data_IF_590016524587
#
_entry.id   IF_590016524587
#
_cell.length_a   1.000
_cell.length_b   1.000
_cell.length_c   1.000
_cell.angle_alpha   90.00
_cell.angle_beta   90.00
_cell.angle_gamma   90.00
#
_symmetry.space_group_name_H-M   'P 1'
#
loop_
_entity.id
_entity.type
_entity.pdbx_description
1 polymer ?
#
# COMPACT_ATOMS: atom_id res chain seq x y z
N UNK A 1 6.16 -7.93 30.03
CA UNK A 1 6.93 -7.39 28.82
C UNK A 1 6.86 -8.54 28.30
N UNK A 2 6.43 -8.67 27.06
CA UNK A 2 6.16 -9.54 25.57
C UNK A 2 7.13 -9.13 24.78
N UNK A 3 8.17 -10.64 25.13
CA UNK A 3 9.21 -11.08 24.95
C UNK A 3 9.37 -11.37 23.62
N UNK A 4 8.12 -11.68 23.16
CA UNK A 4 7.91 -12.58 21.67
C UNK A 4 7.85 -11.25 20.30
N UNK A 5 7.60 -10.59 20.61
CA UNK A 5 7.25 -9.52 19.20
C UNK A 5 8.71 -9.30 18.64
N UNK A 6 8.83 -9.59 17.30
CA UNK A 6 9.73 -9.06 16.59
C UNK A 6 10.09 -7.55 16.82
N UNK A 7 11.25 -7.24 16.44
CA UNK A 7 11.53 -5.69 16.78
C UNK A 7 11.08 -5.15 15.42
N UNK A 8 11.33 -3.63 15.52
CA UNK A 8 10.19 -3.02 14.28
C UNK A 8 10.90 -3.04 13.48
N UNK A 9 10.11 -3.08 12.11
CA UNK A 9 11.68 -3.23 11.19
C UNK A 9 12.19 -1.73 10.36
N UNK A 10 12.71 -1.04 10.17
CA UNK A 10 13.66 0.13 9.76
C UNK A 10 13.11 0.24 8.38
N UNK A 11 13.12 -0.86 7.37
CA UNK A 11 12.29 -0.55 5.81
C UNK A 11 10.49 -0.20 6.21
N UNK A 12 9.65 0.43 5.66
CA UNK A 12 8.64 0.87 5.43
C UNK A 12 7.97 -1.13 5.31
N UNK A 13 6.90 -0.91 5.58
CA UNK A 13 6.41 -2.27 5.35
C UNK A 13 6.00 -2.50 4.14
N UNK A 14 5.40 -1.36 3.46
CA UNK A 14 4.85 -1.27 2.03
C UNK A 14 6.27 -1.77 1.23
N UNK A 15 7.44 -1.73 1.62
CA UNK A 15 9.01 -1.90 0.72
C UNK A 15 9.04 -3.50 0.75
N UNK A 16 8.88 -4.45 2.09
CA UNK A 16 8.87 -5.13 2.53
C UNK A 16 7.85 -6.32 1.60
N UNK A 17 6.67 -6.01 1.96
CA UNK A 17 5.31 -6.73 1.16
C UNK A 17 5.62 -6.53 -0.60
N UNK A 18 6.56 -5.39 -1.23
CA UNK A 18 7.00 -5.39 -2.57
C UNK A 18 7.83 -6.44 -2.91
N UNK A 19 9.02 -6.47 -1.49
CA UNK A 19 10.22 -7.04 -2.09
C UNK A 19 9.89 -8.43 -2.02
N UNK A 20 8.97 -9.40 -0.62
CA UNK A 20 8.53 -10.53 -0.70
C UNK A 20 7.94 -10.95 -1.83
N UNK A 21 7.00 -10.07 -2.92
CA UNK A 21 6.49 -10.58 -4.10
C UNK A 21 7.62 -10.68 -5.31
N UNK A 22 8.30 -9.63 -5.23
CA UNK A 22 9.37 -9.80 -6.48
C UNK A 22 10.75 -10.68 -6.25
N UNK A 23 10.99 -10.75 -5.06
CA UNK A 23 12.50 -11.56 -4.64
C UNK A 23 12.46 -13.05 -4.79
N UNK A 24 11.82 -13.63 -4.73
CA UNK A 24 11.60 -15.27 -4.73
C UNK A 24 11.42 -15.20 -6.19
N UNK A 25 10.73 -14.93 -6.93
CA UNK A 25 10.55 -14.91 -8.37
C UNK A 25 11.90 -14.35 -9.23
N UNK A 26 13.18 -13.44 -8.53
CA UNK A 26 14.53 -13.52 -9.10
C UNK A 26 14.98 -14.19 -8.80
N UNK A 27 15.31 -14.36 -7.71
CA UNK A 27 16.34 -15.07 -7.10
C UNK A 27 16.02 -16.59 -7.30
N UNK A 28 14.95 -17.39 -7.70
CA UNK A 28 14.92 -18.72 -8.58
C UNK A 28 15.26 -18.58 -10.01
N UNK A 29 15.32 -17.54 -10.47
CA UNK A 29 16.61 -17.35 -11.89
C UNK A 29 18.34 -16.42 -12.11
N UNK A 30 18.34 -16.67 -10.27
CA UNK A 30 20.10 -16.72 -10.15
C UNK A 30 19.76 -15.24 -10.11
N UNK A 31 18.71 -14.58 -10.07
CA UNK A 31 18.94 -12.84 -9.85
C UNK A 31 18.68 -12.41 -8.60
N UNK A 32 19.95 -11.64 -8.15
CA UNK A 32 19.60 -10.93 -6.69
C UNK A 32 19.37 -9.35 -6.66
N UNK A 33 17.75 -9.45 -6.28
CA UNK A 33 17.35 -8.18 -5.69
C UNK A 33 17.84 -6.98 -4.74
N UNK A 34 18.45 -6.08 -5.56
CA UNK A 34 18.76 -4.81 -4.53
C UNK A 34 17.82 -3.97 -4.05
N UNK A 35 17.95 -3.20 -3.45
CA UNK A 35 16.83 -2.52 -2.79
C UNK A 35 17.47 -1.24 -2.16
N UNK A 36 18.04 -0.52 -2.69
CA UNK A 36 18.91 0.25 -2.09
C UNK A 36 17.88 1.88 -1.57
N UNK A 37 16.93 1.91 -1.27
CA UNK A 37 15.97 2.49 -0.97
C UNK A 37 15.76 1.98 0.97
N UNK A 38 15.75 0.86 0.87
CA UNK A 38 15.25 -0.09 2.05
C UNK A 38 16.71 0.27 2.86
N UNK A 39 17.73 0.60 2.66
CA UNK A 39 18.63 0.96 3.17
C UNK A 39 18.40 1.77 4.74
N UNK A 40 18.47 1.23 5.99
CA UNK A 40 18.47 1.38 7.39
C UNK A 40 18.73 2.93 7.02
N UNK A 41 20.14 3.52 6.99
CA UNK A 41 20.68 5.08 7.49
C UNK A 41 19.77 5.68 6.42
N UNK A 42 19.44 5.53 5.09
CA UNK A 42 18.87 5.80 4.11
C UNK A 42 16.77 6.76 4.22
N UNK A 43 16.88 5.02 5.44
CA UNK A 43 15.29 5.57 5.92
C UNK A 43 15.38 6.45 7.04
N UNK A 44 16.34 6.06 7.69
CA UNK A 44 16.28 6.98 8.72
C UNK A 44 16.80 8.47 8.50
N UNK A 45 17.44 8.83 7.51
CA UNK A 45 17.70 10.46 7.14
C UNK A 45 16.24 10.91 6.48
N UNK A 46 15.68 9.96 5.48
CA UNK A 46 14.16 10.57 4.94
C UNK A 46 13.16 10.78 6.03
N UNK A 47 13.16 10.02 7.46
CA UNK A 47 12.01 10.19 7.95
C UNK A 47 12.66 11.57 9.09
N UNK A 48 13.75 11.71 9.51
CA UNK A 48 14.44 13.22 9.69
C UNK A 48 14.33 14.30 8.75
N UNK A 49 14.01 14.45 7.30
CA UNK A 49 13.61 15.43 6.72
C UNK A 49 12.22 16.26 7.03
N UNK A 50 12.61 17.48 6.81
CA UNK A 50 11.80 18.18 6.90
C UNK A 50 10.56 17.82 5.75
N UNK A 51 9.72 18.33 6.39
CA UNK A 51 7.98 18.34 5.02
C UNK A 51 8.29 18.71 3.89
N UNK A 52 9.27 19.95 3.78
CA UNK A 52 8.87 20.63 2.17
C UNK A 52 10.18 20.01 1.85
N UNK A 53 10.85 19.04 2.10
CA UNK A 53 12.06 18.08 1.67
C UNK A 53 11.35 17.16 1.28
N UNK A 54 10.87 16.73 1.47
CA UNK A 54 9.74 15.08 1.46
C UNK A 54 8.88 15.46 0.17
N UNK A 55 8.13 16.16 0.48
CA UNK A 55 7.19 16.72 -0.52
C UNK A 55 7.09 16.56 -2.29
N UNK A 56 6.54 16.13 -2.68
CA UNK A 56 6.83 15.92 -3.57
C UNK A 56 8.05 14.81 -4.60
N UNK A 57 9.04 14.30 -3.51
CA UNK A 57 10.10 13.99 -3.56
C UNK A 57 11.03 14.58 -3.79
N UNK A 58 10.89 16.07 -2.98
CA UNK A 58 11.73 17.44 -3.87
C UNK A 58 13.33 17.45 -3.91
N UNK A 59 13.47 16.47 -2.63
CA UNK A 59 15.54 16.36 -2.16
C UNK A 59 15.73 15.53 -3.65
N UNK A 60 15.46 14.80 -3.90
CA UNK A 60 15.38 13.62 -5.04
C UNK A 60 15.49 14.12 -6.48
N UNK A 61 14.71 14.32 -6.59
CA UNK A 61 14.22 15.25 -7.70
C UNK A 61 15.73 16.11 -8.06
N UNK A 62 15.85 17.05 -6.88
CA UNK A 62 17.36 18.01 -7.12
C UNK A 62 18.53 17.00 -7.55
N UNK A 63 18.83 16.04 -6.47
CA UNK A 63 19.83 14.99 -6.71
C UNK A 63 19.59 14.67 -8.17
N UNK A 64 18.57 14.07 -8.52
CA UNK A 64 18.43 13.53 -9.98
C UNK A 64 18.94 14.64 -11.14
N UNK A 65 18.24 15.97 -10.96
CA UNK A 65 18.82 16.93 -11.86
C UNK A 65 20.45 17.29 -11.87
N UNK A 66 20.78 17.09 -10.54
CA UNK A 66 21.96 18.14 -10.43
C UNK A 66 23.33 16.40 -11.20
N UNK A 67 22.77 15.81 -11.32
CA UNK A 67 23.55 13.83 -11.88
C UNK A 67 23.14 14.53 -13.68
N UNK A 68 22.34 15.75 -13.93
CA UNK A 68 22.24 15.47 -15.17
C UNK A 68 21.11 14.64 -15.75
N UNK A 69 20.19 14.01 -15.30
CA UNK A 69 19.42 13.18 -15.71
C UNK A 69 18.32 14.20 -17.00
N UNK A 70 17.97 13.67 -17.71
CA UNK A 70 16.28 13.90 -18.37
C UNK A 70 15.43 14.77 -17.40
N UNK A 71 14.65 15.93 -17.73
CA UNK A 71 13.70 16.35 -17.30
C UNK A 71 12.76 15.52 -17.13
N UNK A 72 12.27 14.30 -18.48
CA UNK A 72 11.16 13.39 -18.17
C UNK A 72 11.88 12.35 -17.27
N UNK A 73 12.77 12.24 -16.77
CA UNK A 73 13.43 11.20 -15.80
C UNK A 73 13.02 11.94 -14.28
N UNK A 74 13.57 12.94 -14.33
CA UNK A 74 13.53 14.17 -12.98
C UNK A 74 11.90 14.46 -12.43
N UNK A 75 11.01 14.97 -13.53
CA UNK A 75 9.69 15.72 -13.33
C UNK A 75 8.98 14.49 -14.70
N UNK A 76 8.56 13.49 -14.40
CA UNK A 76 7.86 12.64 -15.25
C UNK A 76 6.06 13.31 -15.26
N UNK A 77 5.68 13.72 -16.87
CA UNK A 77 4.66 14.06 -17.12
C UNK A 77 3.67 12.99 -16.54
N UNK A 78 4.10 11.62 -16.46
CA UNK A 78 3.21 10.26 -16.08
C UNK A 78 4.03 9.69 -14.79
N UNK A 79 2.86 9.92 -13.83
CA UNK A 79 3.62 9.28 -12.67
C UNK A 79 3.48 8.31 -12.22
N UNK A 80 3.84 6.72 -12.41
CA UNK A 80 3.44 5.71 -12.20
C UNK A 80 2.74 5.56 -10.81
N UNK A 81 1.02 5.99 -10.81
CA UNK A 81 0.47 5.80 -9.56
C UNK A 81 -0.35 4.60 -10.09
N UNK A 82 -0.53 3.25 -9.00
CA UNK A 82 -1.32 2.52 -9.29
C UNK A 82 -2.56 2.35 -8.45
N UNK A 83 -2.80 4.04 -7.81
CA UNK A 83 -4.18 4.15 -7.24
C UNK A 83 -5.38 4.25 -7.72
N UNK A 84 -5.11 4.80 -9.16
CA UNK A 84 -6.13 4.83 -10.17
C UNK A 84 -7.05 3.32 -10.37
N UNK A 85 -5.82 1.92 -10.73
CA UNK A 85 -6.07 1.07 -11.06
C UNK A 85 -6.92 0.50 -9.71
N UNK A 86 -6.12 0.48 -8.62
CA UNK A 86 -6.64 0.22 -7.31
C UNK A 86 -8.00 0.56 -6.95
N UNK A 87 -8.00 1.64 -7.00
CA UNK A 87 -9.28 2.37 -7.22
C UNK A 87 -10.58 1.70 -7.84
N UNK A 88 -10.39 1.54 -9.08
CA UNK A 88 -11.24 1.06 -9.65
C UNK A 88 -11.40 -1.00 -9.58
N UNK A 89 -10.31 -1.08 -9.02
CA UNK A 89 -10.60 -2.84 -8.74
C UNK A 89 -11.73 -2.93 -7.46
N UNK A 90 -11.09 -1.92 -6.24
CA UNK A 90 -12.28 -1.96 -5.08
C UNK A 90 -13.48 -1.45 -5.79
N UNK A 91 -13.65 -0.54 -6.21
CA UNK A 91 -15.38 0.12 -7.09
C UNK A 91 -15.44 -1.18 -7.30
N UNK A 92 -15.17 -1.67 -8.12
CA UNK A 92 -15.78 -2.66 -9.34
C UNK A 92 -15.90 -3.73 -8.57
N UNK A 93 -14.74 -4.73 -8.01
CA UNK A 93 -15.08 -6.06 -7.19
C UNK A 93 -15.30 -6.08 -5.83
N UNK A 94 -14.99 -4.98 -5.04
CA UNK A 94 -14.33 -5.45 -3.41
C UNK A 94 -15.83 -4.83 -3.03
N UNK A 95 -16.77 -3.87 -3.58
CA UNK A 95 -17.64 -3.33 -2.85
C UNK A 95 -19.04 -4.36 -3.19
N UNK A 96 -19.21 -5.17 -4.35
CA UNK A 96 -20.33 -6.20 -4.40
C UNK A 96 -20.04 -7.32 -3.46
N UNK A 97 -18.90 -7.74 -3.39
CA UNK A 97 -18.41 -8.99 -2.15
C UNK A 97 -18.43 -8.70 -0.82
N UNK A 98 -17.94 -7.50 -0.51
CA UNK A 98 -18.30 -6.88 1.29
C UNK A 98 -20.13 -6.88 1.17
N UNK A 99 -20.81 -6.14 -0.12
CA UNK A 99 -21.95 -6.20 0.43
C UNK A 99 -22.86 -7.71 0.11
N UNK A 100 -22.04 -8.79 -0.57
CA UNK A 100 -22.84 -10.04 -0.87
C UNK A 100 -22.78 -10.41 0.73
N UNK A 101 -21.47 -10.11 1.27
CA UNK A 101 -21.46 -11.14 2.78
C UNK A 101 -21.39 -10.33 3.64
N UNK A 102 -22.44 -9.01 3.67
CA UNK A 102 -22.95 -8.35 4.49
C UNK A 102 -22.52 -8.18 5.96
N UNK A 103 -23.31 -8.55 7.08
CA UNK A 103 -22.92 -8.73 8.26
C UNK A 103 -22.33 -10.07 8.83
N UNK A 104 -21.98 -11.21 7.83
CA UNK A 104 -21.13 -12.43 7.86
C UNK A 104 -19.78 -12.32 7.88
N UNK A 105 -19.15 -11.55 8.04
CA UNK A 105 -17.72 -11.00 7.72
C UNK A 105 -17.24 -11.73 9.42
N UNK A 106 -16.30 -12.46 8.86
CA UNK A 106 -15.66 -12.89 10.30
C UNK A 106 -14.79 -12.03 11.39
N UNK A 107 -14.73 -11.04 10.44
CA UNK A 107 -13.76 -9.43 10.95
C UNK A 107 -15.05 -8.38 11.70
N UNK A 108 -15.98 -8.52 11.66
CA UNK A 108 -17.55 -8.55 12.00
C UNK A 108 -17.76 -9.21 13.27
N UNK A 109 -17.56 -10.72 13.51
CA UNK A 109 -18.01 -11.54 14.10
C UNK A 109 -16.98 -11.15 15.64
N UNK A 110 -15.82 -10.79 15.05
CA UNK A 110 -14.99 -10.93 16.12
C UNK A 110 -14.30 -9.34 16.32
N UNK A 111 -15.45 -8.64 16.08
CA UNK A 111 -15.29 -7.68 16.76
C UNK A 111 -14.37 -6.16 16.20
N UNK A 112 -13.58 -6.37 15.09
CA UNK A 112 -12.59 -5.90 14.63
C UNK A 112 -12.81 -5.10 13.55
N UNK A 113 -14.50 -4.74 12.91
CA UNK A 113 -14.70 -4.25 11.86
C UNK A 113 -16.48 -3.98 12.92
N UNK A 114 -16.97 -2.06 12.41
CA UNK A 114 -18.01 -1.98 13.38
C UNK A 114 -18.70 -2.14 12.15
N UNK A 115 -19.91 -2.82 11.88
CA UNK A 115 -21.01 -3.16 10.46
C UNK A 115 -21.67 -2.28 10.15
N UNK A 116 -21.87 -1.17 10.67
CA UNK A 116 -22.65 0.06 10.21
C UNK A 116 -21.61 0.66 9.32
N UNK A 117 -20.68 1.38 9.95
CA UNK A 117 -19.49 1.42 9.37
C UNK A 117 -19.14 1.58 7.86
N UNK A 118 -18.69 -0.16 7.98
CA UNK A 118 -18.70 -0.76 7.05
C UNK A 118 -19.48 -0.70 5.86
N UNK A 119 -21.11 -1.03 6.14
CA UNK A 119 -21.64 -0.72 5.47
C UNK A 119 -21.81 0.61 4.82
N UNK A 120 -21.82 1.65 5.16
CA UNK A 120 -21.48 3.08 4.85
C UNK A 120 -20.43 3.16 3.96
N UNK A 121 -19.52 2.25 4.15
CA UNK A 121 -18.26 2.68 3.25
C UNK A 121 -18.29 2.24 1.84
N UNK A 122 -18.91 1.25 2.09
CA UNK A 122 -19.30 0.44 1.30
C UNK A 122 -20.22 0.90 0.02
N UNK A 123 -20.98 1.74 0.68
CA UNK A 123 -22.02 2.34 -0.21
C UNK A 123 -21.47 3.18 -1.22
N UNK A 124 -20.49 4.38 -0.03
CA UNK A 124 -20.04 5.47 -0.87
C UNK A 124 -19.03 4.59 -1.72
N UNK A 125 -18.18 4.00 -1.39
CA UNK A 125 -17.60 3.52 -2.48
C UNK A 125 -17.88 2.78 -3.56
N UNK A 126 -19.29 2.46 -3.79
CA UNK A 126 -19.88 1.42 -4.90
C UNK A 126 -20.52 2.72 -5.76
N UNK A 127 -20.96 3.94 -5.08
CA UNK A 127 -21.50 4.94 -5.92
C UNK A 127 -20.44 5.58 -7.01
N UNK A 128 -18.93 5.66 -6.93
CA UNK A 128 -17.79 6.11 -7.19
C UNK A 128 -16.43 5.37 -6.99
N UNK A 129 -15.41 5.12 -8.63
CA UNK A 129 -14.10 5.22 -7.83
C UNK A 129 -13.34 5.78 -7.01
N UNK A 130 -13.46 7.38 -7.10
CA UNK A 130 -12.64 8.07 -5.89
C UNK A 130 -12.81 7.97 -4.48
N UNK A 131 -13.92 7.46 -4.59
CA UNK A 131 -14.50 7.24 -2.82
C UNK A 131 -14.23 5.55 -2.70
N UNK A 132 -13.46 4.79 -3.59
CA UNK A 132 -13.28 3.58 -3.56
C UNK A 132 -12.12 3.53 -3.15
N UNK A 133 -11.01 4.79 -2.65
CA UNK A 133 -9.73 4.66 -2.33
C UNK A 133 -9.36 3.56 -1.54
N UNK A 134 -8.37 2.67 -1.89
CA UNK A 134 -8.07 1.47 -1.03
C UNK A 134 -7.27 2.41 0.33
N UNK A 135 -6.55 3.34 0.24
CA UNK A 135 -5.80 4.11 1.26
C UNK A 135 -6.37 5.12 2.50
N UNK A 136 -8.11 5.45 1.22
CA UNK A 136 -8.84 6.12 2.54
C UNK A 136 -9.68 5.03 3.10
N UNK A 137 -10.39 4.25 2.83
CA UNK A 137 -11.19 3.50 2.86
C UNK A 137 -10.98 1.71 3.59
N UNK A 138 -9.74 1.13 3.70
CA UNK A 138 -9.34 0.16 4.10
C UNK A 138 -10.06 -0.85 3.34
N UNK A 139 -10.84 -0.87 2.68
CA UNK A 139 -12.09 -2.12 1.83
C UNK A 139 -11.00 -2.95 0.96
N UNK A 140 -9.77 -2.49 0.71
CA UNK A 140 -8.85 -3.45 0.14
C UNK A 140 -8.39 -4.73 0.89
N UNK A 141 -7.76 -4.15 2.12
CA UNK A 141 -7.25 -5.21 3.07
C UNK A 141 -8.72 -5.31 3.75
N UNK A 142 -9.82 -4.79 4.18
CA UNK A 142 -10.50 -5.86 4.70
C UNK A 142 -10.98 -7.03 3.81
N UNK A 143 -11.46 -6.28 2.49
CA UNK A 143 -11.38 -7.77 1.48
C UNK A 143 -10.65 -8.63 1.40
N UNK A 144 -9.00 -8.66 1.61
CA UNK A 144 -7.96 -9.54 1.38
C UNK A 144 -7.98 -10.64 2.35
N UNK A 145 -8.22 -10.12 3.67
CA UNK A 145 -8.39 -11.05 4.56
C UNK A 145 -9.25 -11.62 5.24
N UNK A 146 -10.97 -11.09 4.83
CA UNK A 146 -12.03 -12.10 4.80
C UNK A 146 -11.62 -13.13 3.21
N UNK A 147 -11.34 -12.70 2.18
CA UNK A 147 -11.17 -13.67 1.91
C UNK A 147 -10.17 -14.93 1.96
N UNK A 148 -8.81 -14.51 2.34
CA UNK A 148 -7.73 -15.41 3.12
C UNK A 148 -8.30 -16.53 4.43
N UNK A 149 -9.44 -15.95 4.98
CA UNK A 149 -9.75 -16.42 6.04
C UNK A 149 -11.54 -17.65 5.93
N UNK A 150 -11.68 -16.99 4.51
CA UNK A 150 -12.72 -17.96 4.31
C UNK A 150 -12.04 -19.11 3.48
N UNK A 151 -10.63 -18.75 2.83
CA UNK A 151 -9.93 -20.56 2.42
C UNK A 151 -9.41 -20.80 3.13
N UNK A 152 -9.66 -20.78 4.25
CA UNK A 152 -8.93 -21.76 5.75
C UNK A 152 -9.96 -22.85 6.37
#
# INVERSE_FOLDING_TARGET
MNTGIAPATVASETALIALEVATPLLARRGLWALAPFTDPELVRFGQRLPVEWKADKRLLRLRLAARSLPEQVVNPSLRENFGHVMNTAVHANATGLLRGWGKELHLIEQGFIDPVQLAETVDRAAISPQDAAPYRTGLFLISAVELALRAL
#
